data_IF_291517468569
#
_entry.id   IF_291517468569
#
_cell.length_a   1.000
_cell.length_b   1.000
_cell.length_c   1.000
_cell.angle_alpha   90.00
_cell.angle_beta   90.00
_cell.angle_gamma   90.00
#
_symmetry.space_group_name_H-M   'P 1'
#
loop_
_entity.id
_entity.type
_entity.pdbx_description
1 polymer ?
#
# COMPACT_ATOMS: atom_id res chain seq x y z
N UNK A 1 68.31 -12.18 39.70
CA UNK A 1 67.47 -11.32 39.73
C UNK A 1 66.56 -11.35 37.94
N UNK A 2 65.40 -11.94 37.82
CA UNK A 2 64.23 -11.76 37.26
C UNK A 2 64.34 -11.21 35.49
N UNK A 3 64.06 -11.89 34.75
CA UNK A 3 62.51 -11.13 33.83
C UNK A 3 62.57 -12.29 32.96
N UNK A 4 61.35 -12.48 33.05
CA UNK A 4 60.66 -13.28 31.88
C UNK A 4 59.13 -12.58 31.39
N UNK A 5 58.71 -13.09 30.09
CA UNK A 5 57.60 -13.16 29.49
C UNK A 5 56.92 -11.06 28.95
N UNK A 6 57.20 -11.54 27.84
CA UNK A 6 56.55 -10.43 26.68
C UNK A 6 55.90 -11.05 25.12
N UNK A 7 56.05 -12.30 24.99
CA UNK A 7 55.66 -12.83 23.61
C UNK A 7 54.26 -12.60 23.61
N UNK A 8 53.09 -12.94 24.50
CA UNK A 8 51.92 -13.21 23.87
C UNK A 8 50.40 -12.49 23.66
N UNK A 9 51.23 -10.87 23.94
CA UNK A 9 50.29 -9.95 24.49
C UNK A 9 49.67 -9.30 23.07
N UNK A 10 50.71 -9.25 21.68
CA UNK A 10 50.47 -9.31 19.80
C UNK A 10 48.93 -9.95 19.43
N UNK A 11 49.54 -11.07 19.88
CA UNK A 11 48.31 -12.10 18.88
C UNK A 11 46.83 -11.90 19.30
N UNK A 12 46.85 -11.07 20.73
CA UNK A 12 45.70 -11.38 20.66
C UNK A 12 44.76 -9.93 20.65
N UNK A 13 45.00 -9.23 20.21
CA UNK A 13 44.47 -7.79 19.63
C UNK A 13 44.21 -8.17 18.05
N UNK A 14 45.09 -8.66 17.60
CA UNK A 14 44.75 -8.83 15.59
C UNK A 14 43.54 -9.99 15.48
N UNK A 15 43.22 -10.75 16.82
CA UNK A 15 41.83 -11.38 16.44
C UNK A 15 40.90 -11.04 16.28
N UNK A 16 40.93 -10.20 16.92
CA UNK A 16 39.74 -9.48 18.04
C UNK A 16 39.36 -7.84 16.59
N UNK A 17 40.34 -7.55 16.10
CA UNK A 17 39.88 -6.54 15.05
C UNK A 17 39.36 -7.64 13.74
N UNK A 18 40.20 -8.32 13.23
CA UNK A 18 39.35 -9.25 12.39
C UNK A 18 37.98 -10.38 12.30
N UNK A 19 37.62 -10.37 13.54
CA UNK A 19 36.41 -10.31 13.78
C UNK A 19 35.19 -9.40 13.68
N UNK A 20 35.71 -8.10 13.98
CA UNK A 20 34.71 -6.87 14.15
C UNK A 20 34.80 -6.38 12.86
N UNK A 21 35.33 -6.58 11.71
CA UNK A 21 35.94 -6.30 10.18
C UNK A 21 34.87 -7.29 9.65
N UNK A 22 34.93 -8.30 9.81
CA UNK A 22 34.07 -9.52 9.45
C UNK A 22 32.82 -9.16 9.66
N UNK A 23 32.13 -8.97 10.72
CA UNK A 23 30.80 -8.92 11.03
C UNK A 23 30.21 -7.41 10.88
N UNK A 24 31.04 -6.33 10.38
CA UNK A 24 30.75 -5.03 9.50
C UNK A 24 30.53 -5.46 8.37
N UNK A 25 31.33 -6.12 7.68
CA UNK A 25 30.30 -6.31 6.27
C UNK A 25 29.66 -7.48 6.05
N UNK A 26 29.39 -8.32 7.16
CA UNK A 26 28.34 -9.35 7.14
C UNK A 26 27.07 -8.08 7.30
N UNK A 27 26.75 -7.26 8.13
CA UNK A 27 25.96 -6.25 8.84
C UNK A 27 25.27 -5.18 7.55
N UNK A 28 26.47 -4.74 6.38
CA UNK A 28 26.55 -4.30 5.72
C UNK A 28 25.36 -4.91 4.29
N UNK A 29 25.66 -6.63 4.07
CA UNK A 29 25.26 -7.35 3.18
C UNK A 29 24.27 -7.68 2.87
N UNK A 30 23.78 -7.95 4.16
CA UNK A 30 22.53 -8.20 4.92
C UNK A 30 21.02 -6.72 4.80
N UNK A 31 21.26 -5.60 4.20
CA UNK A 31 20.86 -4.45 4.23
C UNK A 31 19.64 -4.78 3.05
N UNK A 32 18.36 -6.05 2.60
CA UNK A 32 17.64 -5.72 1.93
C UNK A 32 17.49 -4.41 1.40
N UNK A 33 18.29 -4.80 -0.14
CA UNK A 33 17.57 -3.42 -1.26
C UNK A 33 15.95 -3.89 -1.08
N UNK A 34 15.37 -2.31 -0.80
CA UNK A 34 13.39 -2.49 -0.87
C UNK A 34 13.77 -3.02 -2.16
N UNK A 35 13.02 -4.19 -2.64
CA UNK A 35 12.53 -5.31 -4.08
C UNK A 35 11.20 -3.94 -4.13
N UNK A 36 11.45 -3.61 -5.04
CA UNK A 36 10.66 -2.76 -6.15
C UNK A 36 9.10 -3.75 -6.36
N UNK A 37 9.09 -4.50 -5.12
CA UNK A 37 7.12 -4.70 -4.19
C UNK A 37 6.85 -3.29 -4.41
N UNK A 38 5.80 -3.21 -5.14
CA UNK A 38 5.10 -2.06 -5.20
C UNK A 38 4.79 -1.56 -3.84
N UNK A 39 5.68 -0.28 -3.75
CA UNK A 39 5.37 0.41 -2.49
C UNK A 39 4.07 0.70 -2.15
N UNK A 40 3.36 0.24 -0.88
CA UNK A 40 2.31 0.47 -0.80
C UNK A 40 1.33 1.91 -1.03
N UNK A 41 0.20 1.78 -1.50
CA UNK A 41 -0.02 2.48 -2.33
C UNK A 41 -0.59 3.50 -1.42
N UNK A 42 -0.26 5.29 -1.75
CA UNK A 42 -0.36 6.12 -0.93
C UNK A 42 -2.30 5.96 -0.80
N UNK A 43 -2.28 5.98 0.35
CA UNK A 43 -4.02 6.10 0.75
C UNK A 43 -4.10 7.54 0.88
N UNK A 44 -3.54 8.87 1.21
CA UNK A 44 -3.40 9.74 1.97
C UNK A 44 -3.61 10.79 -0.01
N UNK A 45 -2.66 10.50 -1.02
CA UNK A 45 -3.12 10.48 -2.72
C UNK A 45 -4.40 10.26 -2.70
N UNK A 46 -5.14 8.78 -2.41
CA UNK A 46 -6.43 8.29 -2.60
C UNK A 46 -7.24 8.72 -2.02
N UNK A 47 -7.02 9.30 -0.65
CA UNK A 47 -8.31 10.52 -0.17
C UNK A 47 -8.47 11.27 -1.00
N UNK A 48 -7.55 12.64 -0.97
CA UNK A 48 -7.47 13.71 -1.86
C UNK A 48 -8.42 13.15 -3.40
N UNK A 49 -7.91 12.37 -4.01
CA UNK A 49 -8.08 11.92 -5.69
C UNK A 49 -9.86 11.74 -5.29
N UNK A 50 -10.02 11.00 -4.13
CA UNK A 50 -12.09 9.84 -4.05
C UNK A 50 -12.72 11.48 -4.05
N UNK A 51 -12.12 12.44 -2.98
CA UNK A 51 -12.80 13.18 -2.30
C UNK A 51 -12.91 14.32 -3.75
N UNK A 52 -12.14 14.51 -4.83
CA UNK A 52 -12.68 15.28 -5.82
C UNK A 52 -12.95 14.89 -6.89
N UNK A 53 -12.62 13.55 -7.42
CA UNK A 53 -13.24 12.48 -8.60
C UNK A 53 -14.45 11.45 -8.36
N UNK A 54 -14.50 11.46 -6.64
CA UNK A 54 -15.64 10.19 -6.73
C UNK A 54 -16.89 10.50 -5.63
N UNK A 55 -16.45 11.39 -4.63
CA UNK A 55 -17.20 11.62 -4.00
C UNK A 55 -18.94 12.53 -4.24
N UNK A 56 -18.18 13.08 -5.05
CA UNK A 56 -19.94 13.90 -5.28
C UNK A 56 -21.28 12.72 -5.30
N UNK A 57 -20.62 11.26 -6.67
CA UNK A 57 -22.10 10.50 -6.45
C UNK A 57 -21.42 9.25 -5.56
N UNK A 58 -20.44 8.85 -4.87
CA UNK A 58 -20.07 7.60 -3.99
C UNK A 58 -20.38 8.55 -2.25
N UNK A 59 -20.36 9.55 -2.17
CA UNK A 59 -20.45 9.93 -0.68
C UNK A 59 -18.86 10.18 -0.54
N UNK A 60 -18.76 11.21 0.33
CA UNK A 60 -17.61 11.82 1.12
C UNK A 60 -16.95 10.86 1.98
N UNK A 61 -17.57 9.99 2.41
CA UNK A 61 -17.75 9.05 4.05
C UNK A 61 -18.24 7.34 3.12
N UNK A 62 -18.32 7.27 1.43
CA UNK A 62 -18.24 6.12 0.99
C UNK A 62 -19.34 5.28 1.45
N UNK A 63 -20.49 5.93 1.55
CA UNK A 63 -21.93 5.35 1.35
C UNK A 63 -22.89 5.78 0.46
N UNK A 64 -22.22 6.48 -0.44
CA UNK A 64 -23.27 6.79 -1.58
C UNK A 64 -24.23 7.69 -1.45
N UNK A 65 -24.49 8.22 -2.64
CA UNK A 65 -25.94 9.00 -2.56
C UNK A 65 -26.90 8.43 -3.42
N UNK A 66 -27.93 9.50 -3.59
CA UNK A 66 -28.61 9.37 -4.55
C UNK A 66 -28.38 8.87 -6.42
N UNK A 67 -26.98 9.36 -6.36
CA UNK A 67 -26.36 9.30 -7.62
C UNK A 67 -25.28 8.44 -7.89
N UNK A 68 -25.65 7.47 -6.39
CA UNK A 68 -24.16 6.27 -7.07
C UNK A 68 -24.18 5.61 -5.52
N UNK A 69 -24.12 3.82 -5.74
CA UNK A 69 -23.97 2.89 -4.47
C UNK A 69 -22.82 3.20 -3.41
N UNK A 70 -22.72 3.21 -2.03
CA UNK A 70 -22.34 2.78 -1.18
C UNK A 70 -20.86 1.59 -1.64
N UNK A 71 -19.64 2.69 -1.41
CA UNK A 71 -18.49 1.30 -1.71
C UNK A 71 -18.31 1.11 -0.26
N UNK A 72 -19.02 0.90 0.47
CA UNK A 72 -19.42 0.36 2.03
C UNK A 72 -20.24 -0.84 2.05
N UNK A 73 -21.18 -1.07 1.04
CA UNK A 73 -22.23 -1.96 1.23
C UNK A 73 -20.76 -3.28 1.02
N UNK A 74 -21.61 -4.40 1.41
CA UNK A 74 -21.19 -5.81 1.72
C UNK A 74 -21.20 -6.30 -0.27
N UNK A 75 -21.31 -5.75 -0.89
CA UNK A 75 -21.73 -6.03 -2.53
C UNK A 75 -20.34 -5.76 -3.15
N UNK A 76 -19.47 -4.75 -2.57
CA UNK A 76 -18.31 -4.54 -2.92
C UNK A 76 -17.22 -4.42 -2.25
N UNK A 77 -17.53 -6.25 -1.43
CA UNK A 77 -16.29 -6.19 -0.92
C UNK A 77 -15.47 -7.02 -1.72
N UNK A 78 -14.18 -7.36 -1.28
CA UNK A 78 -13.01 -7.77 -2.21
C UNK A 78 -13.30 -9.29 -2.66
N UNK A 79 -13.65 -10.13 -2.24
CA UNK A 79 -14.50 -10.89 -2.77
C UNK A 79 -15.75 -11.62 -3.87
N UNK A 80 -16.14 -9.97 -4.11
CA UNK A 80 -17.25 -10.23 -4.97
C UNK A 80 -16.77 -8.64 -6.12
N UNK A 81 -16.71 -7.67 -5.35
CA UNK A 81 -15.90 -6.56 -6.63
C UNK A 81 -14.40 -6.47 -6.07
N UNK A 82 -13.52 -6.94 -7.07
CA UNK A 82 -12.24 -7.19 -6.51
C UNK A 82 -11.65 -6.01 -7.18
N UNK A 83 -10.24 -5.61 -6.82
CA UNK A 83 -9.52 -4.23 -7.24
C UNK A 83 -9.68 -4.29 -8.55
N UNK A 84 -9.91 -5.72 -9.49
CA UNK A 84 -10.02 -5.26 -10.89
C UNK A 84 -11.33 -4.73 -11.23
N UNK A 85 -12.28 -5.16 -10.79
CA UNK A 85 -13.57 -4.09 -10.78
C UNK A 85 -13.60 -2.66 -10.38
N UNK A 86 -13.11 -2.22 -9.86
CA UNK A 86 -12.65 -1.59 -9.26
C UNK A 86 -12.05 -0.12 -10.60
N UNK A 87 -11.22 -0.80 -10.78
CA UNK A 87 -9.88 0.04 -11.54
C UNK A 87 -10.99 -0.27 -13.32
N UNK A 88 -11.59 -1.38 -13.46
CA UNK A 88 -12.54 -1.36 -14.89
C UNK A 88 -13.69 -0.59 -14.77
N UNK A 89 -14.15 -0.47 -13.71
CA UNK A 89 -15.34 0.40 -13.78
C UNK A 89 -14.63 2.12 -13.59
N UNK A 90 -13.83 2.42 -13.02
CA UNK A 90 -12.89 3.83 -13.45
C UNK A 90 -11.95 4.10 -14.75
N UNK A 91 -11.71 3.17 -15.26
CA UNK A 91 -11.25 3.37 -16.68
C UNK A 91 -12.49 3.14 -17.57
N UNK A 92 -13.35 2.25 -17.00
CA UNK A 92 -14.28 2.18 -18.43
C UNK A 92 -15.38 2.42 -18.42
N UNK A 93 -15.71 2.67 -17.01
CA UNK A 93 -17.36 3.41 -16.63
C UNK A 93 -17.58 2.01 -16.74
N UNK A 94 -18.98 1.61 -16.18
CA UNK A 94 -19.79 0.50 -16.04
C UNK A 94 -21.04 0.33 -15.86
N UNK A 95 -21.95 -0.57 -16.51
CA UNK A 95 -23.10 -0.35 -17.08
C UNK A 95 -23.76 -0.64 -16.23
N UNK A 96 -24.79 -0.12 -16.09
CA UNK A 96 -26.18 -0.07 -14.71
C UNK A 96 -26.59 -1.76 -14.72
N UNK A 97 -26.27 -2.23 -14.05
CA UNK A 97 -27.01 -3.62 -13.92
C UNK A 97 -27.86 -4.10 -12.34
N UNK A 98 -27.24 -3.75 -11.15
CA UNK A 98 -27.43 -4.06 -9.69
C UNK A 98 -28.25 -2.92 -8.99
N UNK A 99 -28.03 -1.66 -9.81
CA UNK A 99 -28.94 -1.15 -9.21
C UNK A 99 -29.40 0.19 -10.27
N UNK A 100 -29.59 1.02 -9.59
CA UNK A 100 -31.15 2.44 -10.39
C UNK A 100 -30.37 3.21 -10.75
N UNK A 101 -28.94 3.61 -9.93
CA UNK A 101 -28.15 5.00 -10.38
C UNK A 101 -27.44 5.44 -11.83
N UNK A 102 -28.00 4.49 -12.76
CA UNK A 102 -27.55 4.59 -13.92
C UNK A 102 -26.54 4.27 -14.43
N UNK A 103 -25.87 4.42 -15.40
CA UNK A 103 -24.18 4.04 -15.90
C UNK A 103 -23.23 5.13 -15.21
N UNK A 104 -22.29 4.36 -14.98
CA UNK A 104 -20.86 5.06 -14.19
C UNK A 104 -20.46 5.58 -15.65
N UNK A 105 -20.20 6.74 -15.77
CA UNK A 105 -18.91 7.10 -17.13
C UNK A 105 -17.81 6.86 -16.25
N UNK A 106 -16.92 6.52 -17.78
CA UNK A 106 -15.48 6.40 -16.91
C UNK A 106 -14.68 7.95 -16.29
N UNK A 107 -14.05 7.70 -15.66
CA UNK A 107 -13.01 9.05 -14.82
C UNK A 107 -11.91 9.39 -15.98
N UNK A 108 -11.86 10.18 -16.55
CA UNK A 108 -10.50 10.99 -16.80
C UNK A 108 -9.50 12.04 -16.17
N UNK A 109 -8.19 11.73 -16.59
CA UNK A 109 -7.24 12.74 -16.22
C UNK A 109 -6.64 11.57 -14.86
N UNK A 110 -7.37 10.19 -14.79
CA UNK A 110 -6.06 9.46 -13.45
C UNK A 110 -5.12 8.43 -14.60
N UNK A 111 -4.08 8.48 -13.88
CA UNK A 111 -2.86 7.48 -14.56
C UNK A 111 -3.19 6.15 -13.44
N UNK A 112 -2.44 4.72 -13.81
CA UNK A 112 -2.61 3.83 -13.05
C UNK A 112 -2.18 3.70 -11.31
N UNK A 113 -1.05 4.45 -11.32
CA UNK A 113 -0.42 5.22 -9.97
C UNK A 113 -1.97 5.59 -9.24
N UNK A 114 -2.30 6.74 -9.55
CA UNK A 114 -3.88 7.75 -9.19
C UNK A 114 -4.72 6.27 -8.94
N UNK A 115 -5.12 5.41 -9.97
CA UNK A 115 -6.03 4.28 -9.53
C UNK A 115 -5.90 3.90 -8.44
N UNK A 116 -4.77 3.30 -8.44
CA UNK A 116 -4.38 2.27 -7.07
C UNK A 116 -4.54 3.02 -6.06
N UNK A 117 -3.83 4.32 -5.86
CA UNK A 117 -3.95 5.21 -4.38
C UNK A 117 -5.46 5.45 -4.14
N UNK A 118 -6.51 5.44 -5.08
CA UNK A 118 -8.14 5.51 -4.96
C UNK A 118 -8.06 4.07 -4.37
N UNK A 119 -7.80 3.17 -5.44
CA UNK A 119 -8.73 1.77 -4.49
C UNK A 119 -8.13 1.14 -3.10
N UNK A 120 -6.65 1.50 -3.17
CA UNK A 120 -6.44 1.79 -1.87
C UNK A 120 -6.79 2.26 -0.49
N UNK A 121 -7.55 3.27 -1.15
CA UNK A 121 -8.15 4.18 -0.32
C UNK A 121 -9.11 3.79 0.06
N UNK A 122 -10.44 3.28 -0.93
CA UNK A 122 -10.98 2.54 -0.45
C UNK A 122 -11.09 0.99 0.26
N UNK A 123 -10.29 0.38 0.25
CA UNK A 123 -9.81 -0.66 0.95
C UNK A 123 -9.30 -0.44 2.61
N UNK A 124 -8.96 0.40 2.63
CA UNK A 124 -8.31 1.25 4.06
C UNK A 124 -9.66 1.59 4.66
N UNK A 125 -10.59 2.14 3.91
CA UNK A 125 -12.17 2.02 4.64
C UNK A 125 -12.69 1.36 4.83
N UNK A 126 -13.51 0.48 3.87
CA UNK A 126 -14.10 -0.87 4.38
C UNK A 126 -13.42 -1.51 5.23
N UNK A 127 -12.34 -1.71 5.67
CA UNK A 127 -10.82 -1.87 6.75
C UNK A 127 -11.88 -1.24 8.26
N UNK A 128 -11.54 -0.17 7.67
CA UNK A 128 -12.08 0.86 9.17
C UNK A 128 -13.33 0.88 9.60
N UNK A 129 -14.34 1.11 8.51
CA UNK A 129 -15.54 0.97 8.74
C UNK A 129 -16.57 0.04 8.95
N UNK A 130 -15.89 -0.85 8.26
CA UNK A 130 -16.42 -2.19 7.93
C UNK A 130 -17.62 -2.01 6.49
N UNK A 131 -18.26 -3.52 6.62
CA UNK A 131 -19.29 -3.30 5.33
C UNK A 131 -21.05 -2.97 5.67
N UNK A 132 -21.66 -2.41 5.31
CA UNK A 132 -23.20 -2.66 5.31
C UNK A 132 -23.61 -3.24 4.67
N UNK A 133 -25.25 -3.93 5.66
CA UNK A 133 -25.45 -5.13 5.15
C UNK A 133 -26.77 -5.20 4.21
#
# INVERSE_FOLDING_TARGET
>A
MSRGVQTGRLWFFYGLALIASVLAVVVWSTRETPTLESAPADTGRGAELYSSMCASCHGGDLRGTDLGPSHLSILYEPNHHTDDSFRSAITNGARQHHWSFGDMVPVVGLDDDDIDAIIAYVRQQQQIQGFEG
#
